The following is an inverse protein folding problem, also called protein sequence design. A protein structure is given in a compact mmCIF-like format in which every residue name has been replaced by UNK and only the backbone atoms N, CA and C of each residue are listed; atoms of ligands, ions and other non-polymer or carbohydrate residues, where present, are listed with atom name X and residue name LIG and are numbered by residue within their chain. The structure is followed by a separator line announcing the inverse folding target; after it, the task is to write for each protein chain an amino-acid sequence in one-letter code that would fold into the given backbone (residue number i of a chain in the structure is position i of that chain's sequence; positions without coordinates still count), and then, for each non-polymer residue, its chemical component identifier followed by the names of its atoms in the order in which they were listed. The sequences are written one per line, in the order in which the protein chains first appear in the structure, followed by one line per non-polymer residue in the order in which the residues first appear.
data_IF_503918863828
#
_entry.id   IF_503918863828
#
_cell.length_a   1.000
_cell.length_b   1.000
_cell.length_c   1.000
_cell.angle_alpha   90.00
_cell.angle_beta   90.00
_cell.angle_gamma   90.00
#
_symmetry.space_group_name_H-M   'P 1'
#
loop_
_entity.id
_entity.type
_entity.pdbx_description
1 polymer ?
#
# COMPACT_ATOMS: atom_id res chain seq x y z
N UNK A 1 -4.77 -22.63 -21.27
CA UNK A 1 -5.19 -22.09 -20.12
C UNK A 1 -6.19 -21.07 -20.19
N UNK A 2 -7.52 -21.28 -19.63
CA UNK A 2 -8.37 -20.19 -19.49
C UNK A 2 -8.42 -19.38 -18.07
N UNK A 3 -8.22 -17.90 -18.56
CA UNK A 3 -8.03 -17.18 -17.16
C UNK A 3 -9.71 -16.91 -16.49
N UNK A 4 -9.83 -17.57 -15.51
CA UNK A 4 -10.81 -17.39 -14.47
C UNK A 4 -11.33 -16.20 -14.13
N UNK A 5 -12.23 -15.45 -15.11
CA UNK A 5 -12.53 -14.16 -14.30
C UNK A 5 -13.44 -14.06 -13.06
N UNK A 6 -13.64 -15.09 -12.49
CA UNK A 6 -14.59 -14.95 -11.55
C UNK A 6 -13.45 -14.61 -10.39
N UNK A 7 -12.58 -15.30 -10.43
CA UNK A 7 -11.53 -14.35 -9.61
C UNK A 7 -10.66 -13.39 -9.24
N UNK A 8 -11.18 -12.53 -10.66
CA UNK A 8 -10.42 -11.11 -10.61
C UNK A 8 -11.36 -10.18 -10.01
N UNK A 9 -11.09 -9.87 -9.14
CA UNK A 9 -11.50 -8.85 -7.87
C UNK A 9 -10.99 -7.29 -8.41
N UNK A 10 -11.74 -6.55 -8.59
CA UNK A 10 -11.45 -4.81 -8.71
C UNK A 10 -10.86 -4.29 -7.90
N UNK A 11 -9.20 -3.58 -7.97
CA UNK A 11 -8.81 -3.06 -6.93
C UNK A 11 -9.10 -1.74 -6.63
N UNK A 12 -10.43 -1.04 -7.60
CA UNK A 12 -10.72 -0.11 -7.17
C UNK A 12 -11.56 -0.16 -5.76
N UNK A 13 -11.95 1.28 -5.00
CA UNK A 13 -12.37 1.09 -3.98
C UNK A 13 -13.97 1.37 -4.31
N UNK A 14 -14.57 0.48 -3.59
CA UNK A 14 -16.17 0.18 -3.87
C UNK A 14 -16.88 1.65 -3.03
N UNK A 15 -16.37 2.08 -2.20
CA UNK A 15 -16.99 4.05 -2.07
C UNK A 15 -15.85 4.52 -1.65
N UNK A 16 -16.13 6.24 -1.54
CA UNK A 16 -14.86 6.98 -1.26
C UNK A 16 -14.86 7.07 0.58
N UNK A 17 -16.06 6.38 1.39
CA UNK A 17 -15.62 6.21 2.29
C UNK A 17 -14.91 5.00 2.96
N UNK A 18 -14.21 4.13 1.99
CA UNK A 18 -13.17 2.96 1.74
C UNK A 18 -12.42 3.46 2.41
N UNK A 19 -11.68 4.18 0.67
CA UNK A 19 -10.81 5.25 0.53
C UNK A 19 -10.27 6.30 1.64
N UNK A 20 -11.36 6.77 2.25
CA UNK A 20 -10.96 7.92 3.57
C UNK A 20 -10.72 6.59 4.64
N UNK A 21 -11.22 6.00 5.19
CA UNK A 21 -10.54 4.67 5.97
C UNK A 21 -9.48 4.59 5.46
N UNK A 22 -9.22 3.52 4.40
CA UNK A 22 -7.82 2.68 4.04
C UNK A 22 -6.65 3.76 4.44
N UNK A 23 -6.66 5.19 4.13
CA UNK A 23 -5.92 6.46 3.63
C UNK A 23 -5.51 6.78 5.10
N UNK A 24 -6.64 6.54 6.12
CA UNK A 24 -6.41 6.67 7.74
C UNK A 24 -5.93 5.82 8.18
N UNK A 25 -5.29 4.81 7.48
CA UNK A 25 -4.58 3.14 8.24
C UNK A 25 -3.09 3.07 7.46
N UNK A 26 -2.65 4.33 6.94
CA UNK A 26 -1.06 4.20 6.03
C UNK A 26 -0.56 5.04 6.78
N UNK A 27 0.49 4.24 7.20
CA UNK A 27 1.83 4.48 7.92
C UNK A 27 1.88 6.25 7.31
N UNK A 28 2.25 7.41 8.69
CA UNK A 28 2.67 8.51 8.21
C UNK A 28 3.86 9.05 8.01
N UNK A 29 4.98 7.81 8.42
CA UNK A 29 6.57 8.26 8.54
C UNK A 29 6.84 6.94 7.79
N UNK A 30 8.48 6.79 7.35
CA UNK A 30 8.87 5.62 6.63
C UNK A 30 9.08 4.56 7.96
N UNK A 31 9.27 5.07 8.96
CA UNK A 31 9.73 4.14 10.19
C UNK A 31 8.68 3.15 10.74
N UNK A 32 7.39 3.73 10.23
CA UNK A 32 6.27 2.79 10.75
C UNK A 32 5.71 2.03 9.51
N UNK A 33 6.19 1.93 8.80
CA UNK A 33 6.11 1.04 7.84
C UNK A 33 6.78 -0.66 8.27
N UNK A 34 5.95 -1.67 8.61
CA UNK A 34 6.10 -3.29 8.53
C UNK A 34 7.01 -3.99 7.31
N UNK A 35 7.78 -5.06 7.38
CA UNK A 35 8.50 -5.37 5.99
C UNK A 35 9.23 -4.53 5.53
N UNK A 36 9.58 -5.05 4.16
CA UNK A 36 10.90 -4.53 3.27
C UNK A 36 12.26 -3.84 3.97
N UNK A 37 12.46 -4.52 4.92
CA UNK A 37 13.60 -3.70 5.72
C UNK A 37 14.82 -3.23 4.23
N UNK A 38 15.08 -3.89 3.55
CA UNK A 38 16.54 -3.53 3.03
C UNK A 38 15.74 -2.44 1.74
N UNK A 39 14.44 -2.42 1.53
CA UNK A 39 13.90 -0.85 0.57
C UNK A 39 13.97 0.20 1.86
N UNK A 40 13.05 -0.25 2.53
CA UNK A 40 12.89 1.06 3.73
C UNK A 40 14.17 1.74 4.13
N UNK A 41 15.07 0.92 3.95
CA UNK A 41 16.67 1.64 4.61
C UNK A 41 16.93 2.47 3.22
N UNK A 42 16.98 1.83 2.33
CA UNK A 42 17.44 2.55 1.03
C UNK A 42 16.53 4.07 0.68
N UNK A 43 15.69 3.99 0.84
CA UNK A 43 14.22 5.21 1.25
C UNK A 43 14.73 6.05 1.79
N UNK A 44 14.81 5.69 3.18
CA UNK A 44 15.42 6.37 4.37
C UNK A 44 16.78 7.40 3.75
N UNK A 45 17.38 6.98 3.62
CA UNK A 45 18.60 7.69 2.97
C UNK A 45 18.50 9.02 1.94
N UNK A 46 17.03 8.72 1.49
CA UNK A 46 16.90 9.84 0.43
C UNK A 46 15.58 10.65 0.92
N UNK A 47 14.97 10.20 1.86
CA UNK A 47 14.20 11.16 2.61
C UNK A 47 14.65 12.20 3.88
N UNK A 48 15.61 11.64 4.16
CA UNK A 48 16.39 12.54 5.54
C UNK A 48 17.37 13.41 4.83
N UNK A 49 17.89 13.12 3.69
CA UNK A 49 18.80 14.09 2.94
C UNK A 49 18.09 15.77 2.84
#
# INVERSE_FOLDING_TARGET
MAIETDRLISAAPVSPQEEAFERALRPKSLAEYIGQEKIRGQLAIFVEA
#
